data_IF_130094363404
#
_entry.id   IF_130094363404
#
_cell.length_a   1.000
_cell.length_b   1.000
_cell.length_c   1.000
_cell.angle_alpha   90.00
_cell.angle_beta   90.00
_cell.angle_gamma   90.00
#
_symmetry.space_group_name_H-M   'P 1'
#
loop_
_entity.id
_entity.type
_entity.pdbx_description
1 polymer ?
#
# COMPACT_ATOMS: atom_id res chain seq x y z
N UNK A 1 -2.05 -24.32 -8.65
CA UNK A 1 -1.48 -24.73 -7.22
C UNK A 1 -0.28 -24.79 -6.80
N UNK A 2 0.51 -23.60 -6.11
CA UNK A 2 1.56 -23.95 -6.01
C UNK A 2 2.78 -24.57 -5.29
N UNK A 3 3.52 -25.35 -5.08
CA UNK A 3 3.91 -26.05 -4.34
C UNK A 3 4.79 -25.66 -3.07
N UNK A 4 5.19 -24.50 -3.01
CA UNK A 4 5.98 -23.44 -1.88
C UNK A 4 4.98 -22.42 -1.78
N UNK A 5 4.78 -21.71 -0.25
CA UNK A 5 3.81 -20.63 -0.50
C UNK A 5 4.54 -19.71 0.47
N UNK A 6 5.08 -18.77 0.53
CA UNK A 6 5.51 -17.70 1.14
C UNK A 6 4.34 -16.10 1.43
N UNK A 7 4.61 -16.14 2.44
CA UNK A 7 3.74 -15.37 3.25
C UNK A 7 4.12 -14.32 4.13
N UNK A 8 3.26 -13.14 3.67
CA UNK A 8 4.29 -11.75 4.92
C UNK A 8 4.03 -12.05 6.54
N UNK A 9 2.87 -12.71 7.20
CA UNK A 9 3.08 -13.09 8.15
C UNK A 9 3.01 -14.13 9.01
N UNK A 10 2.52 -14.45 9.94
CA UNK A 10 2.58 -15.97 10.54
C UNK A 10 0.96 -16.01 10.59
N UNK A 11 -0.10 -15.07 11.21
CA UNK A 11 -1.43 -15.13 10.62
C UNK A 11 -1.94 -15.39 9.75
N UNK A 12 -1.18 -15.02 8.40
CA UNK A 12 -1.29 -15.32 7.33
C UNK A 12 -0.91 -16.79 6.49
N UNK A 13 0.18 -17.56 7.51
CA UNK A 13 0.82 -18.50 6.94
C UNK A 13 -0.04 -19.66 7.53
N UNK A 14 -0.90 -19.27 9.06
CA UNK A 14 -1.49 -20.01 9.90
C UNK A 14 -3.25 -20.18 8.40
N UNK A 15 -3.43 -18.82 8.12
CA UNK A 15 -4.83 -19.46 7.05
C UNK A 15 -4.25 -20.37 5.80
N UNK A 16 -2.81 -20.09 4.96
CA UNK A 16 -2.68 -21.09 4.21
C UNK A 16 -2.73 -22.46 4.70
N UNK A 17 -1.93 -22.87 5.87
CA UNK A 17 -2.36 -24.07 6.76
C UNK A 17 -3.56 -24.68 6.43
N UNK A 18 -4.53 -23.48 7.38
CA UNK A 18 -6.10 -23.91 7.39
C UNK A 18 -6.77 -24.43 6.18
N UNK A 19 -6.58 -23.58 4.31
CA UNK A 19 -6.97 -24.31 3.68
C UNK A 19 -5.98 -25.48 2.90
N UNK A 20 -5.73 -26.07 3.76
CA UNK A 20 -5.04 -27.78 3.27
C UNK A 20 -3.57 -27.87 3.06
N UNK A 21 -2.68 -26.37 3.20
CA UNK A 21 -1.37 -26.57 2.99
C UNK A 21 -0.26 -27.64 3.75
N UNK A 22 0.55 -28.16 3.54
CA UNK A 22 1.35 -28.49 4.49
C UNK A 22 2.02 -27.75 4.78
N UNK A 23 2.21 -27.72 6.27
CA UNK A 23 2.79 -26.57 7.04
C UNK A 23 4.61 -26.71 7.17
N UNK A 24 5.07 -27.36 6.23
CA UNK A 24 6.57 -27.97 5.61
C UNK A 24 6.73 -26.89 4.51
N UNK A 25 5.64 -26.20 4.04
CA UNK A 25 5.55 -25.66 2.51
C UNK A 25 5.28 -24.48 2.36
N UNK A 26 4.77 -23.75 3.98
CA UNK A 26 4.35 -22.78 3.89
C UNK A 26 5.39 -21.82 4.72
N UNK A 27 6.20 -20.85 4.55
CA UNK A 27 7.33 -19.92 5.16
C UNK A 27 6.49 -18.35 5.13
N UNK A 28 6.95 -18.07 6.22
CA UNK A 28 6.88 -16.79 7.08
C UNK A 28 7.90 -15.79 6.64
N UNK A 29 8.25 -15.44 5.95
CA UNK A 29 9.49 -14.12 5.11
C UNK A 29 8.96 -12.98 5.07
N UNK A 30 8.27 -12.42 5.40
CA UNK A 30 7.84 -11.10 6.15
C UNK A 30 7.44 -9.88 4.51
N UNK A 31 7.82 -9.38 4.41
CA UNK A 31 7.10 -8.08 3.81
C UNK A 31 8.26 -8.02 2.53
N UNK A 32 8.37 -8.07 1.16
CA UNK A 32 9.11 -8.09 0.36
C UNK A 32 9.63 -6.92 -0.32
N UNK A 33 8.49 -5.82 0.13
CA UNK A 33 8.77 -4.58 -0.27
C UNK A 33 9.90 -3.78 0.93
N UNK A 34 10.00 -4.14 2.29
CA UNK A 34 11.32 -4.11 3.16
C UNK A 34 12.62 -4.37 2.17
N UNK A 35 12.95 -5.02 1.66
CA UNK A 35 14.31 -5.34 1.24
C UNK A 35 14.24 -4.12 -0.21
N UNK A 36 13.30 -3.66 -1.02
CA UNK A 36 13.67 -2.50 -1.91
C UNK A 36 13.71 -1.34 -1.14
N UNK A 37 13.58 -1.18 0.16
CA UNK A 37 14.03 0.00 0.52
C UNK A 37 15.31 -0.57 1.21
N UNK A 38 15.86 -0.92 1.26
CA UNK A 38 17.52 -1.35 1.65
C UNK A 38 18.00 -1.81 0.64
N UNK A 39 17.73 -1.95 -0.63
CA UNK A 39 18.17 -1.70 -1.95
C UNK A 39 18.48 -1.07 -3.23
N UNK A 40 17.55 0.14 -2.57
CA UNK A 40 17.00 0.89 -3.61
C UNK A 40 17.76 2.06 -3.12
N UNK A 41 18.54 3.17 -3.76
CA UNK A 41 18.86 4.54 -3.33
C UNK A 41 17.62 5.04 -3.39
N UNK A 42 17.36 5.99 -2.47
CA UNK A 42 16.32 6.45 -2.08
C UNK A 42 16.50 8.12 -2.69
N UNK A 43 15.91 8.87 -3.36
CA UNK A 43 15.91 10.20 -3.79
C UNK A 43 16.29 11.34 -2.67
N UNK A 44 16.88 12.28 -2.39
CA UNK A 44 16.64 13.29 -2.04
C UNK A 44 15.65 14.46 -2.12
N UNK A 45 14.65 14.50 -1.39
CA UNK A 45 13.17 15.68 -1.26
C UNK A 45 13.34 16.25 -2.91
N UNK A 46 14.60 16.83 -3.21
CA UNK A 46 15.14 18.03 -4.39
C UNK A 46 15.04 16.64 -5.71
N UNK A 47 15.87 15.96 -5.52
CA UNK A 47 15.87 15.14 -6.64
C UNK A 47 14.66 14.30 -7.03
N UNK A 48 13.79 14.13 -5.93
CA UNK A 48 12.57 13.61 -6.44
C UNK A 48 11.88 14.39 -7.39
N UNK A 49 11.82 15.57 -6.84
CA UNK A 49 11.03 16.83 -7.02
C UNK A 49 11.87 17.34 -8.82
N UNK A 50 12.89 17.10 -9.13
CA UNK A 50 13.46 17.53 -10.41
C UNK A 50 12.77 16.69 -11.13
N UNK A 51 12.76 14.71 -10.83
CA UNK A 51 12.60 14.05 -11.80
C UNK A 51 11.45 13.90 -11.77
N UNK A 52 10.27 14.45 -11.06
CA UNK A 52 8.73 14.69 -11.45
C UNK A 52 8.53 16.05 -12.10
N UNK A 53 9.39 17.01 -12.61
CA UNK A 53 9.33 17.99 -13.15
C UNK A 53 8.31 19.26 -12.25
N UNK A 54 8.39 19.05 -10.78
CA UNK A 54 7.45 19.92 -10.26
C UNK A 54 8.56 20.54 -8.91
N UNK A 55 7.82 21.67 -8.87
CA UNK A 55 8.75 22.66 -7.62
C UNK A 55 8.72 22.05 -6.30
N UNK A 56 9.56 21.90 -5.37
CA UNK A 56 9.37 20.87 -4.24
C UNK A 56 8.10 21.84 -3.25
N UNK A 57 7.48 21.38 -3.29
CA UNK A 57 6.51 21.55 -2.14
C UNK A 57 7.14 21.87 -0.58
N UNK A 58 6.04 22.37 0.51
CA UNK A 58 6.54 22.50 1.52
C UNK A 58 5.89 21.24 2.22
N UNK A 59 4.84 20.64 2.11
CA UNK A 59 3.50 19.46 2.31
C UNK A 59 3.20 18.97 1.10
N UNK A 60 3.48 18.25 1.36
CA UNK A 60 2.62 17.14 0.23
C UNK A 60 2.34 15.68 0.46
N UNK A 61 0.86 15.21 -0.05
CA UNK A 61 0.33 13.57 0.58
C UNK A 61 0.73 12.87 -1.14
N UNK A 62 0.85 11.43 -0.71
CA UNK A 62 0.93 10.46 -1.79
C UNK A 62 -0.25 10.11 -2.39
N UNK A 63 -0.89 10.32 -3.56
CA UNK A 63 -2.32 9.75 -3.48
C UNK A 63 -2.56 8.26 -4.23
N UNK A 64 -3.33 6.96 -4.09
CA UNK A 64 -4.15 5.83 -4.78
C UNK A 64 -4.98 5.64 -4.63
N UNK A 65 -5.60 5.45 -6.06
CA UNK A 65 -6.97 5.42 -5.35
C UNK A 65 -7.82 4.07 -6.48
N UNK A 66 -8.06 2.84 -6.56
CA UNK A 66 -8.25 1.72 -7.31
C UNK A 66 -9.84 1.55 -6.90
N UNK A 67 -10.42 0.97 -8.32
CA UNK A 67 -11.51 0.51 -8.05
C UNK A 67 -11.81 -0.74 -7.13
N UNK A 68 -12.89 -0.64 -6.31
CA UNK A 68 -13.52 -1.89 -5.44
C UNK A 68 -14.15 -2.70 -6.33
N UNK A 69 -13.45 -3.93 -6.91
CA UNK A 69 -14.56 -5.03 -7.57
C UNK A 69 -15.51 -5.21 -8.00
N UNK A 70 -15.69 -5.47 -6.20
CA UNK A 70 -17.37 -6.01 -5.66
C UNK A 70 -18.44 -4.98 -5.30
N UNK A 71 -17.92 -3.58 -5.21
CA UNK A 71 -19.07 -2.70 -4.98
C UNK A 71 -19.86 -2.22 -6.14
N UNK A 72 -21.30 -2.28 -6.38
CA UNK A 72 -22.21 -2.33 -7.54
C UNK A 72 -22.22 -0.96 -7.51
N UNK A 73 -21.95 -0.44 -8.54
CA UNK A 73 -22.26 1.28 -8.93
C UNK A 73 -21.66 2.45 -7.91
N UNK A 74 -20.54 2.32 -7.17
CA UNK A 74 -20.11 3.24 -5.94
C UNK A 74 -19.06 3.82 -6.47
N UNK A 75 -18.01 2.66 -7.54
CA UNK A 75 -16.84 3.60 -7.63
C UNK A 75 -16.54 4.96 -7.95
N UNK A 76 -17.89 5.79 -8.55
CA UNK A 76 -17.72 6.69 -9.10
C UNK A 76 -17.81 7.67 -8.11
N UNK A 77 -18.93 7.42 -7.10
CA UNK A 77 -19.27 8.44 -6.11
C UNK A 77 -18.12 8.54 -5.15
N UNK A 78 -17.48 7.05 -4.49
CA UNK A 78 -16.36 7.36 -3.89
C UNK A 78 -14.95 8.73 -4.26
N UNK A 79 -14.74 8.25 -5.91
CA UNK A 79 -13.42 8.95 -6.17
C UNK A 79 -13.87 10.35 -6.39
N UNK A 80 -15.27 10.87 -6.54
CA UNK A 80 -16.20 12.07 -6.69
C UNK A 80 -16.10 12.53 -5.23
N UNK A 81 -15.92 11.81 -4.13
CA UNK A 81 -16.15 12.05 -1.65
C UNK A 81 -15.01 12.09 -1.88
N UNK A 82 -13.94 11.71 -2.12
CA UNK A 82 -12.41 11.51 -2.26
C UNK A 82 -11.96 13.16 -2.70
N UNK A 83 -12.45 13.21 -4.34
CA UNK A 83 -11.77 14.77 -4.61
C UNK A 83 -12.41 15.61 -3.86
N UNK A 84 -13.70 15.65 -3.36
CA UNK A 84 -14.19 17.10 -2.90
C UNK A 84 -13.48 16.79 -1.48
N UNK A 85 -13.17 16.02 -0.58
CA UNK A 85 -12.43 16.54 0.15
C UNK A 85 -10.95 16.39 -0.03
N UNK A 86 -10.26 16.22 -1.11
CA UNK A 86 -8.94 17.34 -1.02
C UNK A 86 -9.12 18.33 -1.55
N UNK A 87 -9.91 19.27 -2.30
CA UNK A 87 -10.29 20.19 -2.69
C UNK A 87 -10.37 21.26 -1.06
N UNK A 88 -10.51 21.12 0.13
CA UNK A 88 -10.58 21.35 1.14
C UNK A 88 -8.87 21.35 2.08
N UNK A 89 -8.27 21.10 0.96
CA UNK A 89 -6.45 21.36 1.46
C UNK A 89 -5.89 22.07 0.16
N UNK A 90 -6.17 23.38 0.28
CA UNK A 90 -5.15 24.32 -0.42
C UNK A 90 -3.51 24.29 -0.52
N UNK A 91 -3.12 23.93 0.67
CA UNK A 91 -2.03 24.21 0.99
C UNK A 91 -1.21 22.87 1.03
N UNK A 92 -1.55 21.62 0.51
CA UNK A 92 -1.16 20.30 0.38
C UNK A 92 -0.91 19.96 -0.91
N UNK A 93 0.01 19.64 -1.14
CA UNK A 93 0.58 19.31 -2.85
C UNK A 93 -0.25 17.85 -3.06
N UNK A 94 -1.01 17.26 -3.82
CA UNK A 94 -0.72 15.68 -3.68
C UNK A 94 -0.29 15.09 -5.14
N UNK A 95 0.29 14.35 -4.79
CA UNK A 95 1.28 13.55 -5.92
C UNK A 95 0.29 11.75 -6.28
N UNK A 96 0.09 12.16 -7.21
CA UNK A 96 -1.44 11.05 -7.51
C UNK A 96 -0.74 9.98 -8.58
N UNK A 97 -0.83 8.99 -8.42
CA UNK A 97 -0.96 7.74 -9.22
C UNK A 97 -2.34 7.55 -9.89
N UNK A 98 -2.25 6.64 -11.20
CA UNK A 98 -3.52 6.31 -11.72
C UNK A 98 -4.00 5.19 -11.41
N UNK A 99 -5.19 4.91 -11.27
CA UNK A 99 -5.56 3.13 -11.23
C UNK A 99 -5.26 2.50 -11.93
N UNK A 100 -4.79 1.28 -11.53
CA UNK A 100 -4.65 0.24 -12.52
C UNK A 100 -5.83 -0.31 -13.28
N UNK A 101 -5.58 -1.45 -13.73
CA UNK A 101 -6.34 -1.74 -15.28
C UNK A 101 -7.73 -2.57 -15.11
N UNK A 102 -7.99 -2.77 -13.42
CA UNK A 102 -9.05 -3.60 -12.89
C UNK A 102 -10.12 -2.93 -14.00
N UNK A 103 -11.32 -3.93 -13.91
CA UNK A 103 -12.82 -3.02 -13.89
C UNK A 103 -12.88 -1.70 -12.59
N UNK A 104 -13.28 -0.63 -13.90
CA UNK A 104 -13.76 0.90 -13.89
C UNK A 104 -12.36 1.00 -13.26
N UNK A 105 -11.23 1.12 -13.91
CA UNK A 105 -10.35 2.06 -13.16
C UNK A 105 -10.06 3.22 -14.47
N UNK A 106 -10.87 3.01 -15.84
CA UNK A 106 -10.31 3.31 -16.81
C UNK A 106 -11.19 5.06 -16.41
N UNK A 107 -12.61 4.59 -15.85
CA UNK A 107 -13.44 6.02 -15.14
C UNK A 107 -12.92 6.72 -13.94
N UNK A 108 -12.49 6.14 -13.41
CA UNK A 108 -11.50 7.00 -12.33
C UNK A 108 -10.28 7.29 -12.89
N UNK A 109 -9.82 6.89 -13.71
CA UNK A 109 -8.76 7.73 -14.29
C UNK A 109 -9.13 8.47 -15.41
N UNK A 110 -10.19 8.55 -15.73
CA UNK A 110 -10.90 10.12 -16.52
C UNK A 110 -11.52 10.88 -15.79
N UNK A 111 -11.84 10.86 -14.56
CA UNK A 111 -11.93 11.64 -13.50
C UNK A 111 -10.97 12.43 -12.87
N UNK A 112 -9.92 11.44 -12.17
CA UNK A 112 -8.07 11.81 -12.14
C UNK A 112 -7.92 12.94 -13.31
N UNK A 113 -7.78 12.81 -14.34
CA UNK A 113 -7.23 13.61 -15.91
C UNK A 113 -7.93 15.04 -15.28
N UNK A 114 -9.16 15.09 -15.45
CA UNK A 114 -10.42 16.01 -14.99
C UNK A 114 -10.10 17.22 -14.02
N UNK A 115 -9.94 16.37 -13.48
CA UNK A 115 -9.02 17.48 -12.26
C UNK A 115 -8.37 17.18 -11.44
N UNK A 116 -7.22 17.03 -12.04
CA UNK A 116 -5.54 17.38 -12.35
C UNK A 116 -5.70 18.51 -13.45
N UNK A 117 -6.30 18.65 -14.41
CA UNK A 117 -6.25 19.73 -15.40
C UNK A 117 -6.68 21.19 -14.50
N UNK A 118 -7.62 21.07 -13.57
CA UNK A 118 -8.30 22.10 -12.81
C UNK A 118 -7.58 22.53 -11.62
N UNK A 119 -6.56 21.82 -11.25
CA UNK A 119 -5.83 22.06 -9.50
C UNK A 119 -4.62 21.95 -9.53
N UNK A 120 -4.01 22.86 -9.52
CA UNK A 120 -2.63 23.02 -9.69
C UNK A 120 -2.12 22.66 -8.50
N UNK A 121 -2.17 22.23 -7.59
CA UNK A 121 -1.89 21.54 -6.27
C UNK A 121 -1.88 20.04 -6.55
N UNK A 122 -2.37 19.16 -7.53
CA UNK A 122 -2.77 17.79 -8.15
C UNK A 122 -1.81 17.61 -9.05
N UNK A 123 -0.82 16.63 -9.05
CA UNK A 123 0.19 16.31 -10.18
C UNK A 123 -0.47 14.82 -10.21
N UNK A 124 -0.65 14.27 -11.56
CA UNK A 124 -1.46 13.09 -12.11
C UNK A 124 0.03 12.18 -13.08
N UNK A 125 0.03 11.09 -12.49
CA UNK A 125 0.85 10.57 -13.17
C UNK A 125 0.76 8.95 -13.08
N UNK A 126 1.12 8.34 -14.98
CA UNK A 126 0.78 7.25 -14.83
C UNK A 126 1.63 5.96 -13.68
N UNK A 127 2.47 6.12 -13.41
CA UNK A 127 3.46 5.77 -12.76
C UNK A 127 4.74 6.23 -12.45
N UNK A 128 4.83 6.60 -11.05
CA UNK A 128 6.03 6.66 -10.12
C UNK A 128 7.06 5.74 -10.59
N UNK A 129 7.23 4.53 -11.22
CA UNK A 129 8.23 3.53 -10.90
C UNK A 129 8.37 2.97 -9.24
N UNK A 130 9.03 2.31 -9.27
CA UNK A 130 9.31 1.99 -7.71
C UNK A 130 10.06 2.78 -6.63
N UNK A 131 11.45 3.44 -7.99
CA UNK A 131 12.49 4.18 -7.13
C UNK A 131 11.60 6.11 -6.42
N UNK A 132 11.44 6.32 -7.81
CA UNK A 132 10.20 7.52 -7.24
C UNK A 132 9.20 7.23 -6.20
N UNK A 133 8.13 6.16 -6.44
CA UNK A 133 7.14 6.14 -5.34
C UNK A 133 7.83 5.58 -4.19
N UNK A 134 8.91 4.99 -3.63
CA UNK A 134 9.40 4.74 -2.44
C UNK A 134 9.92 6.33 -1.82
N UNK A 135 10.58 7.19 -2.87
CA UNK A 135 11.19 8.58 -1.88
C UNK A 135 10.09 9.29 -2.35
N UNK A 136 9.18 9.43 -2.77
CA UNK A 136 7.87 9.97 -2.41
C UNK A 136 6.81 9.78 -1.31
N UNK A 137 7.11 8.44 -0.81
CA UNK A 137 6.47 7.82 0.64
C UNK A 137 7.95 8.25 1.78
N UNK A 138 8.94 8.30 1.25
CA UNK A 138 10.22 8.69 2.37
C UNK A 138 9.95 9.81 3.03
N UNK A 139 9.06 11.01 2.35
CA UNK A 139 8.71 12.34 2.49
C UNK A 139 7.40 12.82 2.66
N UNK A 140 6.69 12.14 2.45
CA UNK A 140 5.49 12.28 2.48
C UNK A 140 4.88 12.88 3.69
N UNK A 141 3.99 13.65 3.73
CA UNK A 141 3.16 14.52 4.80
C UNK A 141 2.18 12.94 5.13
N UNK A 142 1.28 12.34 4.39
CA UNK A 142 0.62 11.56 4.72
C UNK A 142 0.23 10.72 3.26
N UNK A 143 -0.30 9.53 3.71
CA UNK A 143 -0.74 8.71 2.36
C UNK A 143 -2.20 8.72 2.27
N UNK A 144 -2.73 8.87 0.92
CA UNK A 144 -4.75 8.82 0.98
C UNK A 144 -5.01 8.25 -0.48
N UNK A 145 -5.67 6.78 -0.18
CA UNK A 145 -6.26 6.32 -0.59
C UNK A 145 -6.75 5.06 -0.06
N UNK A 146 -6.85 4.30 -1.08
CA UNK A 146 -7.27 2.64 -1.08
C UNK A 146 -6.16 1.71 -1.38
N UNK A 147 -5.43 1.89 -1.89
CA UNK A 147 -4.03 1.39 -2.44
C UNK A 147 -3.35 0.06 -1.29
N UNK A 148 -2.71 -1.25 -1.26
CA UNK A 148 -2.14 -2.13 -0.61
C UNK A 148 -0.86 -1.24 -0.80
N UNK A 149 -0.33 -0.69 -0.83
CA UNK A 149 0.98 -0.16 -0.54
C UNK A 149 0.46 0.86 0.76
N UNK A 150 -0.34 1.36 1.00
CA UNK A 150 -0.26 2.32 1.84
C UNK A 150 -0.79 1.73 3.41
N UNK A 151 -0.55 -0.11 3.02
CA UNK A 151 -0.35 -0.80 3.86
C UNK A 151 0.78 -1.42 4.22
N UNK A 152 1.38 -1.80 3.13
CA UNK A 152 2.52 -2.88 3.27
C UNK A 152 3.65 -1.62 3.27
N UNK A 153 3.98 -0.91 2.57
CA UNK A 153 5.34 0.08 1.65
C UNK A 153 5.26 1.25 3.31
N UNK A 154 3.96 1.99 3.32
CA UNK A 154 3.82 3.15 3.98
C UNK A 154 4.60 2.69 5.53
N UNK A 155 4.49 1.65 5.91
CA UNK A 155 4.69 1.32 7.40
C UNK A 155 6.26 1.22 7.84
N UNK A 156 7.01 0.66 6.34
CA UNK A 156 8.84 1.09 5.97
C UNK A 156 9.29 2.30 6.59
N UNK A 157 8.42 3.37 5.87
CA UNK A 157 8.60 5.21 6.27
C UNK A 157 7.97 5.41 7.55
N UNK A 158 7.16 5.00 8.48
CA UNK A 158 5.96 5.46 8.95
C UNK A 158 5.60 6.70 8.90
N UNK A 159 5.21 6.43 7.71
CA UNK A 159 4.41 7.67 7.03
C UNK A 159 2.82 7.43 7.31
N UNK A 160 2.13 8.10 7.71
CA UNK A 160 0.50 8.94 8.31
C UNK A 160 -0.17 8.10 7.13
N UNK A 161 -1.36 7.34 6.92
CA UNK A 161 -2.03 6.49 5.85
C UNK A 161 -3.61 6.60 6.18
N UNK A 162 -3.76 7.55 5.40
CA UNK A 162 -5.39 7.03 5.34
C UNK A 162 -6.33 6.44 4.45
N UNK A 163 -6.66 5.45 4.72
CA UNK A 163 -7.15 4.54 3.81
C UNK A 163 -8.53 4.02 4.07
N UNK A 164 -9.11 4.22 2.65
CA UNK A 164 -10.69 4.71 2.43
C UNK A 164 -11.29 3.34 1.76
N UNK A 165 -12.59 2.82 2.56
CA UNK A 165 -13.17 2.49 2.12
C UNK A 165 -13.12 0.84 2.81
N UNK A 166 -13.66 -0.31 2.15
CA UNK A 166 -13.43 -1.84 2.21
C UNK A 166 -12.23 -2.33 1.71
N UNK A 167 -11.89 -2.09 0.47
CA UNK A 167 -10.68 -2.82 -0.12
C UNK A 167 -9.89 -3.40 1.11
N UNK A 168 -9.48 -2.80 1.05
CA UNK A 168 -7.89 -3.27 2.51
C UNK A 168 -8.68 -3.93 3.20
N UNK A 169 -9.50 -4.49 3.68
CA UNK A 169 -10.62 -4.78 5.01
C UNK A 169 -10.17 -6.05 4.96
N UNK A 170 -9.94 -6.65 6.43
CA UNK A 170 -9.12 -7.90 7.07
C UNK A 170 -7.71 -8.08 6.90
N UNK A 171 -6.83 -6.63 6.38
CA UNK A 171 -5.40 -7.00 6.10
C UNK A 171 -4.87 -6.58 7.30
N UNK A 172 -4.20 -7.07 7.96
CA UNK A 172 -3.02 -6.75 8.88
C UNK A 172 -2.13 -5.44 8.67
N UNK A 173 -2.47 -4.55 9.48
CA UNK A 173 -1.95 -3.25 9.08
C UNK A 173 -1.27 -2.21 10.22
N UNK A 174 -0.15 -1.73 10.05
CA UNK A 174 0.72 -0.76 11.35
C UNK A 174 -0.35 0.29 11.75
N UNK A 175 0.33 0.58 12.89
CA UNK A 175 -0.18 1.82 13.74
C UNK A 175 -0.26 3.42 12.64
N UNK A 176 -0.01 3.60 11.66
CA UNK A 176 0.43 4.67 10.95
C UNK A 176 -0.71 4.70 9.74
N UNK A 177 -2.10 3.54 9.88
CA UNK A 177 -2.97 3.45 9.30
C UNK A 177 -4.16 4.11 10.11
N UNK A 178 -5.23 5.18 9.15
CA UNK A 178 -6.09 5.54 9.56
C UNK A 178 -7.40 4.76 8.67
N UNK A 179 -8.07 4.36 9.22
CA UNK A 179 -9.57 3.52 8.29
C UNK A 179 -10.50 4.58 8.18
N UNK A 180 -11.07 5.12 7.18
CA UNK A 180 -12.29 5.97 6.99
C UNK A 180 -13.14 5.49 5.60
N UNK A 181 -14.74 5.55 6.37
CA UNK A 181 -15.56 5.62 4.66
C UNK A 181 -15.12 6.51 3.40
N UNK A 182 -15.41 6.04 2.43
CA UNK A 182 -15.52 7.07 1.23
C UNK A 182 -16.27 7.65 1.37
N UNK A 183 -16.29 8.91 2.37
CA UNK A 183 -17.60 10.47 2.57
C UNK A 183 -16.55 11.50 2.34
N UNK A 184 -16.67 12.43 1.84
CA UNK A 184 -15.99 13.96 2.47
C UNK A 184 -15.50 13.96 3.63
N UNK A 185 -16.50 13.68 4.62
CA UNK A 185 -16.24 14.58 5.99
C UNK A 185 -15.58 13.49 6.27
N UNK A 186 -15.60 12.22 6.33
CA UNK A 186 -14.50 11.04 6.87
C UNK A 186 -13.46 11.43 6.61
N UNK A 187 -13.03 11.29 4.98
CA UNK A 187 -12.01 11.53 4.37
C UNK A 187 -10.99 12.79 4.89
N UNK A 188 -11.72 14.12 5.13
CA UNK A 188 -11.12 15.25 5.08
C UNK A 188 -10.75 15.33 6.83
N UNK A 189 -11.40 14.95 7.99
CA UNK A 189 -11.19 14.50 9.09
C UNK A 189 -9.54 13.79 9.54
N UNK A 190 -10.07 12.38 9.11
CA UNK A 190 -8.93 11.58 9.04
C UNK A 190 -7.56 11.87 8.23
N UNK A 191 -7.85 13.18 6.97
CA UNK A 191 -6.16 13.51 6.63
C UNK A 191 -6.02 14.88 7.24
N UNK A 192 -6.97 15.18 7.97
CA UNK A 192 -6.50 16.66 8.66
C UNK A 192 -5.85 15.66 9.95
N UNK A 193 -6.15 14.53 10.65
CA UNK A 193 -5.31 13.64 11.49
C UNK A 193 -4.08 13.16 11.13
N UNK A 194 -4.19 12.68 10.35
CA UNK A 194 -3.25 11.96 9.58
C UNK A 194 -1.85 13.41 9.34
N UNK A 195 -1.97 14.47 9.12
CA UNK A 195 -1.38 15.69 8.62
C UNK A 195 -0.73 16.31 9.86
N UNK A 196 -1.46 16.16 11.21
CA UNK A 196 -1.16 16.44 12.55
C UNK A 196 0.19 15.93 12.96
N UNK A 197 1.00 16.72 14.08
CA UNK A 197 2.07 16.31 14.69
C UNK A 197 1.88 15.31 16.01
N UNK A 198 0.80 15.64 16.50
CA UNK A 198 0.20 14.51 17.36
C UNK A 198 -0.05 12.86 17.10
N UNK A 199 -0.91 12.48 15.70
CA UNK A 199 -0.17 11.55 15.44
C UNK A 199 0.72 11.09 14.65
N UNK A 200 1.75 12.34 14.29
CA UNK A 200 2.80 11.71 13.63
C UNK A 200 4.19 11.24 14.79
N UNK A 201 3.81 12.09 16.00
CA UNK A 201 4.45 11.19 17.63
C UNK A 201 3.70 9.86 17.56
N UNK A 202 2.70 9.68 17.55
CA UNK A 202 2.25 8.56 18.35
C UNK A 202 2.78 7.34 17.41
N UNK A 203 3.13 7.31 16.21
CA UNK A 203 3.43 6.47 15.11
C UNK A 203 5.08 6.63 15.42
N UNK A 204 6.14 7.28 15.84
CA UNK A 204 7.05 7.21 15.61
C UNK A 204 7.59 6.22 16.36
N UNK A 205 7.56 5.33 16.94
CA UNK A 205 8.41 4.47 17.73
C UNK A 205 7.48 3.30 16.99
N UNK A 206 6.59 3.22 16.26
CA UNK A 206 5.74 2.20 15.70
C UNK A 206 6.41 0.97 15.39
N UNK A 207 6.17 -0.23 16.02
CA UNK A 207 6.00 -1.44 15.21
C UNK A 207 6.31 -1.81 13.62
N UNK A 208 6.63 -2.95 12.93
CA UNK A 208 6.28 -3.15 11.60
C UNK A 208 5.59 -4.68 11.88
N UNK A 209 3.97 -4.70 11.89
CA UNK A 209 3.48 -5.85 11.64
C UNK A 209 4.32 -6.90 10.30
N UNK A 210 5.03 -6.25 9.89
CA UNK A 210 5.80 -7.45 8.73
C UNK A 210 6.94 -7.99 9.22
N UNK A 211 7.72 -7.17 9.57
CA UNK A 211 9.17 -7.17 10.14
C UNK A 211 9.74 -6.92 9.32
N UNK A 212 11.32 -6.73 9.40
CA UNK A 212 12.03 -6.25 8.48
C UNK A 212 12.63 -6.95 7.63
N UNK A 213 13.87 -6.28 6.60
CA UNK A 213 14.20 -6.66 5.30
C UNK A 213 14.51 -8.16 5.09
N UNK A 214 15.06 -9.01 4.40
CA UNK A 214 15.57 -10.26 4.42
C UNK A 214 14.63 -11.29 3.89
N UNK A 215 13.31 -11.10 3.29
CA UNK A 215 12.63 -11.76 2.93
C UNK A 215 12.83 -12.39 1.02
N UNK A 216 13.77 -11.89 0.54
CA UNK A 216 14.31 -12.34 -0.95
C UNK A 216 15.09 -13.32 -0.31
N UNK A 217 15.97 -13.40 0.63
CA UNK A 217 16.61 -14.16 1.30
C UNK A 217 16.52 -15.33 2.11
N UNK A 218 15.22 -15.52 2.86
CA UNK A 218 14.29 -16.45 3.02
C UNK A 218 13.74 -16.95 1.95
N UNK A 219 13.05 -16.81 0.95
CA UNK A 219 12.71 -17.05 -0.18
C UNK A 219 13.48 -17.98 -1.03
N UNK A 220 14.65 -17.57 -1.21
CA UNK A 220 16.01 -18.17 -2.28
C UNK A 220 16.27 -19.58 -1.40
N UNK A 221 16.45 -19.18 0.09
CA UNK A 221 16.86 -20.47 0.65
C UNK A 221 15.84 -21.52 1.02
N UNK A 222 14.53 -21.02 0.65
CA UNK A 222 13.36 -22.24 1.17
C UNK A 222 13.18 -22.64 -0.15
N UNK A 223 13.17 -21.90 -1.35
CA UNK A 223 13.16 -22.18 -2.77
C UNK A 223 14.36 -23.81 -2.92
N UNK A 224 15.75 -23.21 -2.89
CA UNK A 224 17.12 -23.68 -2.92
C UNK A 224 17.15 -25.23 -1.79
N UNK A 225 16.63 -25.47 -1.03
CA UNK A 225 16.40 -26.47 0.07
C UNK A 225 14.94 -27.14 -0.80
N UNK A 226 14.01 -26.72 -1.10
CA UNK A 226 13.17 -27.46 -2.18
C UNK A 226 13.83 -28.38 -3.08
N UNK A 227 14.67 -27.39 -3.77
CA UNK A 227 15.03 -27.91 -5.21
C UNK A 227 16.17 -28.75 -4.99
N UNK A 228 16.89 -29.15 -4.02
CA UNK A 228 17.83 -29.73 -3.42
C UNK A 228 17.20 -31.38 -3.17
N UNK A 229 15.95 -31.62 -3.56
CA UNK A 229 15.74 -32.76 -3.06
C UNK A 229 14.32 -33.36 -4.32
N UNK A 230 14.24 -34.48 -4.48
CA UNK A 230 12.89 -34.86 -5.34
C UNK A 230 11.91 -34.16 -5.35
N UNK A 231 11.06 -33.59 -5.93
CA UNK A 231 10.14 -32.77 -5.59
C UNK A 231 9.00 -33.79 -6.23
N UNK A 232 8.12 -34.25 -5.42
CA UNK A 232 6.56 -34.54 -5.69
C UNK A 232 5.48 -33.56 -6.21
N UNK A 233 4.96 -33.46 -7.02
CA UNK A 233 4.33 -32.35 -7.64
C UNK A 233 2.71 -32.75 -6.76
N UNK A 234 2.52 -33.96 -7.25
CA UNK A 234 1.13 -33.97 -6.03
C UNK A 234 1.03 -33.95 -4.92
N UNK A 235 0.08 -33.58 -4.58
CA UNK A 235 -0.10 -32.73 -3.17
C UNK A 235 -1.17 -33.39 -2.31
N UNK A 236 -1.27 -34.07 -1.59
CA UNK A 236 -2.81 -34.00 -0.50
C UNK A 236 -3.25 -33.39 0.57
N UNK A 237 -4.18 -33.36 0.64
CA UNK A 237 -4.37 -32.31 1.49
C UNK A 237 -4.29 -32.64 2.95
N UNK A 238 -3.88 -31.15 4.08
CA UNK A 238 -3.21 -31.25 5.11
C UNK A 238 -4.51 -30.83 5.84
N UNK A 239 -4.81 -32.11 6.68
CA UNK A 239 -5.93 -32.61 7.83
C UNK A 239 -5.55 -31.28 9.24
N UNK A 240 -6.22 -30.57 9.65
CA UNK A 240 -5.90 -29.91 10.63
C UNK A 240 -6.96 -30.53 11.88
N UNK A 241 -6.39 -31.00 12.92
CA UNK A 241 -6.99 -31.36 14.45
C UNK A 241 -8.11 -30.26 14.60
N UNK A 242 -9.37 -30.21 14.61
CA UNK A 242 -10.25 -29.26 15.52
C UNK A 242 -10.33 -29.84 16.66
N UNK A 243 -9.90 -29.01 18.25
CA UNK A 243 -9.91 -29.53 19.78
C UNK A 243 -10.80 -28.39 19.71
#
# INVERSE_FOLDING_TARGET
MSYLHFTATEPYRKRVIQLGEDPSRVFTIGNASADNKDVRDILSKKELFASLEIDVPDHYAVMTYHPVTLADGEVQEDINELLAALEKFSNLTFIATKANADAGGRGINEVLEQYAAKHNNFFLFDSLGSKRYLSALAYADAVVGNSSSGITETVLFKVPTVNIGIRQQGRIRGANVIDCAARESDIHDALMHACSDEFRQTIKDMDNPFGGAGAAKKTVAAISSALSRPIKLQKKFYDISFD
#
